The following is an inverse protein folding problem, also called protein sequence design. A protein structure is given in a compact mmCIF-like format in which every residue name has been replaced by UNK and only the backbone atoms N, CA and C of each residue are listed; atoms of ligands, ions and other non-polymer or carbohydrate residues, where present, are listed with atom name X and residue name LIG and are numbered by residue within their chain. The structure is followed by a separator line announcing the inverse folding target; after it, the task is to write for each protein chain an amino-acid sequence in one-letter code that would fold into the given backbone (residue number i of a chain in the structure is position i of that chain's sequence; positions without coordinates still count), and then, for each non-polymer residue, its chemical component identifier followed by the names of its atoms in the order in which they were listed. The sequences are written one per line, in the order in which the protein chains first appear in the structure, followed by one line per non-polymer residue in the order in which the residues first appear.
data_IF_617121441341
#
_entry.id   IF_617121441341
#
_cell.length_a   1.000
_cell.length_b   1.000
_cell.length_c   1.000
_cell.angle_alpha   90.00
_cell.angle_beta   90.00
_cell.angle_gamma   90.00
#
_symmetry.space_group_name_H-M   'P 1'
#
loop_
_entity.id
_entity.type
_entity.pdbx_description
1 polymer ?
#
# COMPACT_ATOMS: atom_id res chain seq x y z
N UNK A 1 34.41 -42.33 37.04
CA UNK A 1 34.12 -41.30 35.87
C UNK A 1 35.17 -40.22 35.71
N UNK A 2 35.95 -39.90 35.32
CA UNK A 2 36.94 -38.66 35.70
C UNK A 2 35.87 -37.19 35.94
N UNK A 3 36.34 -36.10 36.14
CA UNK A 3 35.37 -34.61 36.61
C UNK A 3 35.00 -34.07 35.30
N UNK A 4 36.21 -34.71 34.05
CA UNK A 4 36.56 -34.23 32.85
C UNK A 4 34.67 -35.06 32.19
N UNK A 5 34.75 -36.40 32.23
CA UNK A 5 33.76 -36.83 31.32
C UNK A 5 32.57 -36.68 32.00
N UNK A 6 32.05 -36.16 33.09
CA UNK A 6 31.09 -35.53 33.56
C UNK A 6 30.75 -34.33 32.88
N UNK A 7 31.92 -32.98 33.10
CA UNK A 7 31.88 -32.17 32.59
C UNK A 7 31.29 -31.78 30.92
N UNK A 8 32.11 -32.94 30.64
CA UNK A 8 31.63 -32.92 28.72
C UNK A 8 30.45 -33.67 28.29
N UNK A 9 29.63 -34.44 29.04
CA UNK A 9 28.49 -34.87 28.88
C UNK A 9 27.45 -33.73 28.93
N UNK A 10 27.69 -33.38 30.32
CA UNK A 10 26.77 -32.07 30.60
C UNK A 10 27.15 -30.75 29.92
N UNK A 11 27.83 -30.28 29.13
CA UNK A 11 28.06 -29.77 28.36
C UNK A 11 27.62 -30.26 27.15
N UNK A 12 27.79 -31.07 26.43
CA UNK A 12 26.65 -32.05 25.49
C UNK A 12 25.23 -31.68 25.75
N UNK A 13 24.21 -31.99 27.24
CA UNK A 13 23.45 -31.71 27.23
C UNK A 13 22.69 -30.51 27.05
N UNK A 14 23.57 -29.20 27.64
CA UNK A 14 23.35 -28.44 27.58
C UNK A 14 23.38 -27.91 25.80
N UNK A 15 23.96 -27.75 25.60
CA UNK A 15 24.55 -27.85 23.96
C UNK A 15 23.23 -28.22 22.96
N UNK A 16 22.84 -29.07 23.25
CA UNK A 16 21.36 -30.26 23.07
C UNK A 16 20.60 -29.35 23.09
N UNK A 17 20.38 -28.51 24.52
CA UNK A 17 18.95 -28.04 24.67
C UNK A 17 19.11 -26.66 23.99
N UNK A 18 20.21 -26.09 23.91
CA UNK A 18 20.26 -24.57 23.17
C UNK A 18 19.67 -25.17 21.64
N UNK A 19 20.54 -25.97 20.75
CA UNK A 19 20.21 -26.19 19.63
C UNK A 19 18.79 -26.58 19.42
N UNK A 20 18.22 -27.29 20.32
CA UNK A 20 17.15 -27.53 20.13
C UNK A 20 15.78 -26.53 20.05
N UNK A 21 16.84 -25.47 21.17
CA UNK A 21 15.31 -24.49 21.02
C UNK A 21 15.49 -23.03 20.12
N UNK A 22 16.99 -23.58 19.12
CA UNK A 22 17.51 -22.52 18.33
C UNK A 22 16.74 -22.98 16.99
N UNK A 23 16.60 -24.51 16.86
CA UNK A 23 15.97 -25.29 15.75
C UNK A 23 14.33 -24.68 15.40
N UNK A 24 14.25 -25.14 16.99
CA UNK A 24 13.01 -24.50 17.15
C UNK A 24 11.94 -23.42 16.59
N UNK A 25 13.12 -22.30 17.45
CA UNK A 25 12.84 -20.51 16.53
C UNK A 25 12.76 -20.66 15.51
N UNK A 26 13.74 -21.43 14.61
CA UNK A 26 13.92 -21.46 13.03
C UNK A 26 12.47 -21.84 12.52
N UNK A 27 12.50 -22.69 12.81
CA UNK A 27 10.73 -23.66 12.66
C UNK A 27 9.68 -22.53 12.73
N UNK A 28 9.80 -22.20 13.93
CA UNK A 28 8.72 -21.25 13.55
C UNK A 28 8.35 -19.70 12.60
N UNK A 29 9.94 -19.38 12.67
CA UNK A 29 10.25 -18.21 11.57
C UNK A 29 9.82 -18.11 10.30
N UNK A 30 10.87 -20.01 9.85
CA UNK A 30 10.19 -20.22 8.40
C UNK A 30 9.57 -21.16 8.04
N UNK A 31 8.18 -21.26 8.95
CA UNK A 31 7.06 -22.53 8.58
C UNK A 31 7.86 -23.64 8.24
N UNK A 32 8.87 -24.25 8.71
CA UNK A 32 9.59 -25.33 8.38
C UNK A 32 9.85 -26.51 9.19
N UNK A 33 9.25 -27.27 9.79
CA UNK A 33 9.33 -28.23 11.33
C UNK A 33 10.95 -29.54 10.36
N UNK A 34 11.65 -28.87 11.62
CA UNK A 34 12.82 -29.79 11.32
C UNK A 34 12.84 -31.19 12.03
N UNK A 35 13.18 -32.73 11.37
CA UNK A 35 12.62 -33.39 12.23
C UNK A 35 14.14 -34.01 13.14
N UNK A 36 13.20 -35.16 14.32
CA UNK A 36 14.01 -34.93 15.52
C UNK A 36 15.62 -35.60 14.84
N UNK A 37 15.57 -36.83 13.83
CA UNK A 37 16.95 -37.47 13.30
C UNK A 37 17.70 -36.45 12.83
N UNK A 38 17.52 -34.83 12.10
CA UNK A 38 17.91 -34.01 11.53
C UNK A 38 18.45 -32.86 12.56
N UNK A 39 17.82 -33.30 13.33
CA UNK A 39 18.01 -31.87 14.75
C UNK A 39 19.39 -32.78 15.43
N UNK A 40 18.86 -33.75 16.05
CA UNK A 40 20.17 -34.97 16.54
C UNK A 40 21.47 -34.65 15.69
N UNK A 41 21.28 -35.00 14.54
CA UNK A 41 22.89 -34.86 13.30
C UNK A 41 23.16 -33.81 13.51
N UNK A 42 22.42 -32.35 13.15
CA UNK A 42 23.33 -31.26 13.39
C UNK A 42 23.88 -30.84 14.88
N UNK A 43 22.89 -31.59 16.06
CA UNK A 43 23.62 -31.35 16.93
C UNK A 43 25.11 -32.16 17.36
N UNK A 44 24.68 -33.51 17.05
CA UNK A 44 26.18 -34.04 16.63
C UNK A 44 27.73 -33.42 15.86
N UNK A 45 27.49 -32.82 14.85
CA UNK A 45 27.80 -31.99 13.94
C UNK A 45 28.70 -30.63 14.59
N UNK A 46 27.49 -29.94 15.07
CA UNK A 46 28.12 -28.88 15.86
C UNK A 46 29.04 -28.80 17.10
N UNK A 47 28.57 -29.72 17.90
CA UNK A 47 28.87 -30.29 19.20
C UNK A 47 30.41 -31.02 18.90
N UNK A 48 30.85 -31.59 17.56
CA UNK A 48 32.07 -32.31 16.71
C UNK A 48 32.66 -31.36 16.54
N UNK A 49 32.49 -30.03 15.84
CA UNK A 49 33.35 -28.66 15.98
C UNK A 49 33.49 -28.16 17.10
N UNK A 50 32.90 -27.63 17.59
CA UNK A 50 32.97 -27.07 18.83
C UNK A 50 33.94 -27.76 19.77
N UNK A 51 33.92 -28.97 19.97
CA UNK A 51 34.74 -29.52 20.76
C UNK A 51 36.38 -29.68 19.87
N UNK A 52 36.19 -29.70 18.85
CA UNK A 52 38.02 -29.83 17.76
C UNK A 52 38.42 -28.14 18.20
N UNK A 53 37.61 -27.32 17.97
CA UNK A 53 38.13 -25.92 18.04
C UNK A 53 38.51 -25.90 19.26
N UNK A 54 38.11 -26.65 20.65
CA UNK A 54 38.71 -26.39 21.84
C UNK A 54 39.72 -27.33 22.37
N UNK A 55 39.59 -28.41 21.39
CA UNK A 55 41.02 -29.35 21.39
C UNK A 55 42.33 -28.30 20.80
N UNK A 56 42.10 -27.95 19.28
CA UNK A 56 43.24 -26.56 18.68
C UNK A 56 43.58 -25.53 19.93
N UNK A 57 42.60 -25.36 20.70
CA UNK A 57 43.30 -24.02 21.34
C UNK A 57 43.10 -22.80 20.97
N UNK A 58 42.15 -23.27 19.78
CA UNK A 58 41.74 -21.54 19.20
C UNK A 58 41.08 -20.54 20.21
N UNK A 59 42.23 -19.23 19.61
CA UNK A 59 40.82 -18.24 20.16
C UNK A 59 39.72 -17.84 19.96
N UNK A 60 39.09 -17.30 20.90
CA UNK A 60 37.59 -16.71 20.78
C UNK A 60 36.91 -16.60 19.85
N UNK A 61 38.08 -15.23 19.04
CA UNK A 61 37.47 -14.51 18.01
C UNK A 61 37.26 -15.55 16.88
N UNK A 62 38.11 -16.36 16.79
CA UNK A 62 38.17 -17.53 15.28
C UNK A 62 37.43 -18.69 15.65
N UNK A 63 36.63 -19.09 17.16
CA UNK A 63 35.92 -19.66 17.23
C UNK A 63 34.59 -19.32 16.95
N UNK A 64 34.19 -17.77 17.08
CA UNK A 64 33.00 -17.22 17.22
C UNK A 64 32.83 -17.06 15.18
N UNK A 65 33.81 -16.73 14.57
CA UNK A 65 34.14 -16.55 13.28
C UNK A 65 33.60 -18.33 12.81
N UNK A 66 34.68 -18.89 12.69
CA UNK A 66 34.36 -20.56 12.38
C UNK A 66 32.52 -20.52 12.47
N UNK A 67 32.30 -20.34 13.56
CA UNK A 67 30.70 -20.83 14.07
C UNK A 67 30.22 -20.21 13.36
N UNK A 68 29.76 -18.76 12.80
CA UNK A 68 28.93 -18.23 12.41
C UNK A 68 28.96 -18.29 10.83
N UNK A 69 29.88 -18.99 10.17
CA UNK A 69 29.97 -19.26 9.02
C UNK A 69 29.58 -21.18 8.85
N UNK A 70 29.84 -21.42 10.05
CA UNK A 70 28.85 -22.94 9.92
C UNK A 70 27.47 -23.14 10.29
N UNK A 71 27.17 -22.15 11.24
CA UNK A 71 25.44 -21.85 11.42
C UNK A 71 24.72 -21.14 10.07
N UNK A 72 25.63 -20.52 9.21
CA UNK A 72 24.79 -19.70 8.71
C UNK A 72 24.82 -20.92 6.89
N UNK A 73 25.97 -21.85 6.74
CA UNK A 73 25.61 -22.66 5.68
C UNK A 73 24.75 -23.97 6.38
N UNK A 74 24.43 -24.46 8.13
CA UNK A 74 23.49 -24.99 8.43
C UNK A 74 22.48 -24.34 8.18
N UNK A 75 22.04 -23.28 8.43
CA UNK A 75 20.63 -22.58 8.12
C UNK A 75 20.27 -22.71 7.38
N UNK A 76 21.23 -22.70 5.85
CA UNK A 76 20.71 -22.34 4.07
C UNK A 76 20.58 -23.70 4.32
N UNK A 77 21.22 -25.13 4.33
CA UNK A 77 21.15 -26.39 4.21
C UNK A 77 19.70 -26.62 4.65
N UNK A 78 19.81 -26.27 5.68
CA UNK A 78 17.95 -26.89 6.19
C UNK A 78 16.76 -26.44 6.18
N UNK A 79 16.51 -25.02 5.33
CA UNK A 79 15.49 -24.47 5.26
C UNK A 79 15.55 -23.66 3.86
N UNK A 80 16.85 -23.55 3.16
CA UNK A 80 16.51 -23.33 1.87
C UNK A 80 16.16 -21.78 1.68
N UNK A 81 16.20 -20.99 2.45
CA UNK A 81 15.32 -19.69 2.35
C UNK A 81 16.54 -19.06 1.31
N UNK A 82 15.72 -17.25 1.14
CA UNK A 82 16.72 -16.61 0.76
C UNK A 82 17.58 -15.96 1.57
N UNK A 83 18.63 -15.80 0.70
CA UNK A 83 20.18 -15.59 1.97
C UNK A 83 19.78 -14.37 2.61
N UNK A 84 19.67 -13.33 2.59
CA UNK A 84 19.45 -12.45 3.73
C UNK A 84 18.27 -13.28 4.92
N UNK A 85 17.93 -13.76 4.96
CA UNK A 85 16.98 -14.67 6.12
C UNK A 85 17.40 -15.82 6.47
N UNK A 86 18.38 -16.34 5.89
CA UNK A 86 19.29 -17.38 6.24
C UNK A 86 20.49 -16.68 7.33
N UNK A 87 20.82 -15.41 6.84
CA UNK A 87 21.99 -15.09 7.38
C UNK A 87 21.79 -13.85 8.44
N UNK A 88 19.91 -13.85 8.41
CA UNK A 88 19.59 -13.26 9.81
C UNK A 88 19.63 -14.00 10.78
N UNK A 89 18.96 -15.10 10.72
CA UNK A 89 18.80 -16.15 10.94
C UNK A 89 20.11 -16.72 11.98
N UNK A 90 21.10 -16.63 11.37
CA UNK A 90 22.42 -17.06 11.31
C UNK A 90 22.94 -15.80 12.41
N UNK A 91 22.74 -14.47 12.53
CA UNK A 91 22.96 -14.02 12.90
C UNK A 91 22.29 -13.85 14.13
N UNK A 92 21.31 -13.86 14.08
CA UNK A 92 20.82 -13.75 15.44
C UNK A 92 21.10 -14.55 16.41
N UNK A 93 20.94 -15.84 16.11
CA UNK A 93 21.69 -16.90 16.90
C UNK A 93 23.01 -16.82 17.66
N UNK A 94 24.07 -16.20 16.76
CA UNK A 94 25.25 -15.98 16.99
C UNK A 94 25.36 -14.44 17.76
N UNK A 95 24.40 -13.58 17.35
CA UNK A 95 24.54 -12.24 18.32
C UNK A 95 24.46 -12.72 19.87
N UNK A 96 23.09 -13.37 20.03
CA UNK A 96 22.79 -13.51 21.58
C UNK A 96 23.58 -14.21 21.94
N UNK A 97 24.28 -15.35 21.32
CA UNK A 97 25.07 -16.57 22.24
C UNK A 97 26.24 -15.76 22.84
N UNK A 98 26.95 -15.11 21.70
CA UNK A 98 28.53 -14.55 21.80
C UNK A 98 27.99 -12.92 22.89
N UNK A 99 26.68 -12.49 23.15
CA UNK A 99 26.73 -11.73 24.08
C UNK A 99 26.88 -12.23 25.47
N UNK A 100 26.04 -13.43 26.10
CA UNK A 100 25.59 -14.38 26.56
C UNK A 100 27.28 -14.72 27.33
N UNK A 101 27.39 -15.37 26.41
CA UNK A 101 29.18 -16.12 26.42
C UNK A 101 29.82 -14.39 27.05
N UNK A 102 30.19 -13.88 26.45
CA UNK A 102 30.92 -12.57 27.18
C UNK A 102 30.24 -12.09 28.66
N UNK A 103 29.22 -11.87 28.90
CA UNK A 103 28.64 -11.29 29.89
C UNK A 103 29.00 -12.97 31.42
N UNK A 104 28.99 -13.47 30.37
CA UNK A 104 28.90 -15.15 31.57
C UNK A 104 30.58 -14.96 32.26
N UNK A 105 31.30 -15.21 31.03
CA UNK A 105 32.83 -15.21 31.46
C UNK A 105 33.19 -13.81 31.81
N UNK A 106 32.72 -12.99 31.49
CA UNK A 106 32.96 -11.44 32.63
C UNK A 106 32.70 -11.49 34.23
N UNK A 107 31.22 -12.07 33.95
CA UNK A 107 30.67 -11.90 35.68
C UNK A 107 31.77 -13.27 36.48
N UNK A 108 31.59 -14.56 36.11
CA UNK A 108 32.93 -15.68 36.36
C UNK A 108 34.09 -14.83 37.14
N UNK A 109 34.69 -14.10 35.77
CA UNK A 109 36.25 -13.81 36.49
C UNK A 109 36.11 -12.95 37.40
N UNK A 110 34.80 -11.86 37.49
CA UNK A 110 34.55 -10.60 38.45
C UNK A 110 34.81 -11.81 39.78
N UNK A 111 33.85 -13.00 39.86
CA UNK A 111 33.26 -13.41 41.09
C UNK A 111 34.32 -14.18 41.66
N UNK A 112 35.30 -14.72 41.28
CA UNK A 112 36.58 -15.67 40.96
C UNK A 112 37.97 -14.81 41.48
N UNK A 113 37.64 -13.24 41.28
CA UNK A 113 38.75 -12.55 41.33
C UNK A 113 40.04 -13.11 40.56
N UNK A 114 39.57 -13.67 39.04
CA UNK A 114 40.44 -14.30 37.68
C UNK A 114 40.45 -13.41 36.72
N UNK A 115 41.58 -13.30 35.68
CA UNK A 115 41.76 -11.94 34.87
C UNK A 115 41.27 -13.10 33.86
N UNK A 116 40.64 -12.11 32.51
CA UNK A 116 39.86 -12.84 31.34
C UNK A 116 40.52 -13.85 30.38
N UNK A 117 42.10 -13.80 30.69
CA UNK A 117 42.64 -14.58 29.76
C UNK A 117 42.20 -16.01 30.00
N UNK A 118 42.55 -16.76 31.49
CA UNK A 118 41.65 -17.80 32.10
C UNK A 118 40.61 -18.50 31.73
N UNK A 119 39.59 -17.57 30.82
CA UNK A 119 38.32 -18.02 30.49
C UNK A 119 38.65 -18.52 29.00
N UNK A 120 39.62 -17.81 28.20
CA UNK A 120 39.84 -18.23 27.29
C UNK A 120 40.06 -19.63 26.80
N UNK A 121 40.15 -20.09 25.16
CA UNK A 121 40.22 -21.52 24.84
C UNK A 121 42.05 -22.09 25.04
N UNK A 122 42.96 -21.13 25.44
CA UNK A 122 44.75 -21.15 25.34
C UNK A 122 44.77 -21.20 26.60
N UNK A 123 44.22 -22.35 27.57
CA UNK A 123 44.96 -22.43 29.05
C UNK A 123 46.20 -23.82 29.19
N UNK A 124 47.20 -23.35 28.86
CA UNK A 124 47.51 -24.71 29.49
C UNK A 124 47.63 -24.51 31.24
N UNK A 125 47.81 -26.26 31.39
CA UNK A 125 47.89 -26.45 32.94
C UNK A 125 46.81 -25.83 33.96
N UNK A 126 46.22 -26.88 34.53
CA UNK A 126 45.72 -26.95 35.78
C UNK A 126 43.94 -25.93 36.10
N UNK A 127 43.87 -24.85 35.68
CA UNK A 127 42.48 -24.38 35.91
C UNK A 127 41.87 -24.10 34.64
N UNK A 128 41.39 -25.01 34.02
CA UNK A 128 40.07 -24.88 32.67
C UNK A 128 38.69 -24.19 33.41
N UNK A 129 38.72 -22.99 33.54
CA UNK A 129 38.06 -22.34 34.48
C UNK A 129 36.63 -21.80 33.54
N UNK A 130 36.94 -22.01 32.10
CA UNK A 130 35.98 -21.86 30.71
C UNK A 130 34.35 -23.05 30.93
N UNK A 131 34.86 -23.81 31.48
CA UNK A 131 33.65 -24.52 31.68
C UNK A 131 32.44 -24.49 32.15
N UNK A 132 32.52 -23.72 33.46
CA UNK A 132 31.38 -22.86 34.04
C UNK A 132 30.48 -22.07 33.29
N UNK A 133 31.08 -20.68 32.93
CA UNK A 133 30.53 -20.04 31.95
C UNK A 133 30.06 -20.76 30.74
N UNK A 134 30.87 -20.98 29.74
CA UNK A 134 30.25 -22.32 28.58
C UNK A 134 29.01 -23.15 29.05
N UNK A 135 28.81 -24.22 30.52
CA UNK A 135 28.05 -24.71 30.56
C UNK A 135 26.79 -23.89 30.82
N UNK A 136 26.44 -22.68 31.60
CA UNK A 136 25.69 -21.83 32.32
C UNK A 136 24.86 -21.03 30.27
N UNK A 137 26.05 -20.77 29.97
CA UNK A 137 26.30 -19.73 28.47
C UNK A 137 24.89 -21.01 27.86
N UNK A 138 25.17 -22.57 27.04
CA UNK A 138 24.09 -22.87 26.83
C UNK A 138 22.80 -23.11 26.93
N UNK A 139 22.45 -23.17 28.48
CA UNK A 139 21.38 -22.92 29.28
C UNK A 139 20.87 -22.07 28.93
N UNK A 140 21.84 -20.55 28.96
CA UNK A 140 20.66 -19.40 29.49
C UNK A 140 20.55 -18.96 28.04
N UNK A 141 21.39 -19.61 27.34
CA UNK A 141 20.83 -19.09 25.91
C UNK A 141 19.33 -19.53 25.20
N UNK A 142 19.49 -20.87 25.54
CA UNK A 142 18.47 -22.41 25.47
C UNK A 142 17.09 -21.47 25.84
N UNK A 143 17.09 -20.80 26.91
CA UNK A 143 15.87 -20.22 28.47
C UNK A 143 15.65 -18.94 27.59
N UNK A 144 16.61 -18.21 27.00
CA UNK A 144 16.40 -16.73 25.73
C UNK A 144 15.42 -17.46 24.51
N UNK A 145 15.97 -18.24 23.50
CA UNK A 145 15.52 -18.84 22.55
C UNK A 145 13.84 -19.62 23.05
N UNK A 146 14.25 -19.71 24.10
CA UNK A 146 12.89 -20.65 24.50
C UNK A 146 11.78 -19.52 25.05
N UNK A 147 11.72 -18.24 25.19
CA UNK A 147 11.19 -17.21 25.52
C UNK A 147 10.99 -16.30 24.27
N UNK A 148 11.97 -16.14 23.68
CA UNK A 148 12.00 -15.41 22.30
C UNK A 148 10.27 -16.11 21.40
N UNK A 149 10.59 -17.29 21.20
CA UNK A 149 9.76 -18.14 20.81
C UNK A 149 8.65 -18.25 21.40
N UNK A 150 8.53 -18.56 22.86
CA UNK A 150 6.69 -17.86 23.35
C UNK A 150 6.32 -16.45 23.53
N UNK A 151 7.13 -15.91 22.97
CA UNK A 151 6.55 -14.01 22.76
C UNK A 151 6.14 -13.67 21.47
N UNK A 152 6.03 -15.31 20.58
CA UNK A 152 5.28 -14.98 19.51
C UNK A 152 6.44 -14.16 18.27
N UNK A 153 7.55 -14.35 18.63
CA UNK A 153 8.49 -13.14 17.40
C UNK A 153 8.71 -14.31 16.51
N UNK A 154 8.51 -15.60 16.84
CA UNK A 154 8.49 -16.58 15.56
C UNK A 154 8.09 -15.26 14.13
N UNK A 155 5.95 -15.57 14.70
CA UNK A 155 5.55 -14.97 13.78
C UNK A 155 6.00 -13.33 13.24
N UNK A 156 6.00 -12.77 14.20
CA UNK A 156 6.73 -11.43 13.49
C UNK A 156 7.82 -11.34 12.27
N UNK A 157 8.72 -11.97 13.02
CA UNK A 157 9.81 -12.72 11.81
C UNK A 157 9.47 -13.22 10.56
N UNK A 158 8.33 -14.10 10.48
CA UNK A 158 7.91 -14.50 9.58
C UNK A 158 7.04 -13.45 8.64
N UNK A 159 6.39 -12.62 9.01
CA UNK A 159 6.13 -11.20 8.60
C UNK A 159 6.72 -10.09 8.04
N UNK A 160 7.98 -10.02 8.82
CA UNK A 160 9.18 -8.88 8.28
C UNK A 160 9.81 -9.65 6.88
N UNK A 161 9.74 -10.89 7.05
CA UNK A 161 10.95 -11.86 5.81
C UNK A 161 9.65 -11.62 4.76
N UNK A 162 8.77 -10.72 4.50
CA UNK A 162 8.15 -10.58 3.40
C UNK A 162 8.82 -9.15 3.13
N UNK A 163 8.99 -8.17 4.06
CA UNK A 163 9.50 -6.59 3.30
C UNK A 163 11.06 -7.09 3.74
N UNK A 164 11.58 -7.24 2.30
CA UNK A 164 12.74 -7.20 2.12
C UNK A 164 13.91 -5.95 2.83
N UNK A 165 13.54 -4.80 2.79
CA UNK A 165 13.97 -3.42 3.11
C UNK A 165 14.23 -3.54 4.71
N UNK A 166 12.84 -3.87 5.53
CA UNK A 166 13.39 -3.97 7.25
C UNK A 166 13.59 -4.87 7.26
N UNK A 167 13.99 -6.57 6.56
CA UNK A 167 14.73 -7.40 7.22
C UNK A 167 16.33 -7.44 6.79
N UNK A 168 17.00 -6.43 5.21
CA UNK A 168 18.04 -5.94 5.11
C UNK A 168 18.73 -4.93 5.93
N UNK A 169 17.81 -3.90 6.87
CA UNK A 169 18.42 -3.56 7.52
C UNK A 169 19.01 -3.69 9.18
N UNK A 170 17.55 -4.72 9.26
CA UNK A 170 18.27 -5.77 10.59
C UNK A 170 19.91 -6.89 10.37
N UNK A 171 19.26 -7.04 8.74
CA UNK A 171 20.73 -8.08 8.50
C UNK A 171 21.82 -7.27 8.95
N UNK A 172 22.27 -5.88 8.18
CA UNK A 172 23.44 -4.88 8.60
C UNK A 172 23.63 -4.39 10.08
N UNK A 173 21.99 -3.60 10.72
CA UNK A 173 22.58 -3.73 11.57
C UNK A 173 23.10 -4.82 12.83
N UNK A 174 22.55 -5.95 12.92
CA UNK A 174 23.01 -7.46 13.56
C UNK A 174 24.55 -7.61 13.28
N UNK A 175 24.88 -7.81 12.26
CA UNK A 175 26.19 -7.76 11.53
C UNK A 175 27.24 -6.57 12.49
N UNK A 176 26.86 -5.39 11.99
CA UNK A 176 27.89 -4.43 12.63
C UNK A 176 28.10 -4.42 14.60
N UNK A 177 26.45 -5.29 14.89
CA UNK A 177 26.44 -5.58 16.60
C UNK A 177 27.45 -6.67 16.39
N UNK A 178 27.32 -7.94 15.87
CA UNK A 178 28.05 -8.92 16.08
C UNK A 178 29.66 -8.62 15.58
N UNK A 179 30.27 -7.73 14.62
CA UNK A 179 31.35 -7.26 14.54
C UNK A 179 32.13 -6.68 15.74
N UNK A 180 30.84 -5.94 16.01
CA UNK A 180 31.84 -5.03 17.42
C UNK A 180 31.63 -5.84 18.54
N UNK A 181 31.33 -6.92 19.09
CA UNK A 181 31.48 -7.85 20.49
C UNK A 181 32.40 -8.90 19.45
N UNK A 182 32.86 -9.33 18.56
CA UNK A 182 33.89 -9.94 17.86
C UNK A 182 34.95 -9.69 18.37
N UNK A 183 35.17 -7.69 18.03
CA UNK A 183 36.52 -7.32 18.74
C UNK A 183 36.47 -6.91 19.88
N UNK A 184 35.04 -6.50 20.43
CA UNK A 184 35.59 -6.76 21.87
C UNK A 184 36.34 -7.78 22.96
N UNK A 185 36.37 -8.81 22.02
CA UNK A 185 37.00 -10.06 22.68
C UNK A 185 38.30 -10.20 22.76
N UNK A 186 38.83 -9.23 22.41
CA UNK A 186 40.10 -8.40 22.12
C UNK A 186 41.11 -8.62 23.36
N UNK A 187 39.69 -7.35 24.15
CA UNK A 187 40.02 -7.07 25.76
C UNK A 187 40.60 -8.47 26.42
N UNK A 188 40.42 -9.83 25.82
CA UNK A 188 40.93 -11.29 26.72
C UNK A 188 42.65 -11.14 26.31
N UNK A 189 42.78 -10.91 25.92
CA UNK A 189 44.41 -10.33 25.12
C UNK A 189 45.30 -9.64 25.59
N UNK A 190 44.85 -8.22 26.10
CA UNK A 190 45.67 -7.44 27.02
C UNK A 190 46.01 -7.70 28.48
N UNK A 191 47.20 -7.33 28.54
CA UNK A 191 47.88 -7.57 29.84
C UNK A 191 46.98 -6.90 31.43
N UNK A 192 46.37 -6.95 31.99
CA UNK A 192 46.00 -6.96 33.87
C UNK A 192 44.89 -7.24 34.10
N UNK A 193 45.02 -7.85 35.03
CA UNK A 193 43.59 -7.83 35.91
C UNK A 193 42.74 -7.19 36.03
N UNK A 194 42.26 -5.92 35.00
CA UNK A 194 41.69 -4.90 35.77
C UNK A 194 40.00 -4.84 35.24
N UNK A 195 39.53 -4.72 36.27
CA UNK A 195 37.98 -4.05 36.90
C UNK A 195 37.40 -3.81 35.27
N UNK A 196 37.65 -2.99 34.75
CA UNK A 196 37.38 -2.13 33.60
C UNK A 196 37.45 -2.94 32.79
N UNK A 197 38.05 -3.88 32.01
CA UNK A 197 37.42 -5.12 31.36
C UNK A 197 36.64 -5.99 30.96
N UNK A 198 36.54 -6.23 32.41
CA UNK A 198 35.42 -6.77 32.77
C UNK A 198 33.92 -6.46 32.77
N UNK A 199 34.01 -5.11 33.11
CA UNK A 199 32.85 -4.42 33.21
C UNK A 199 32.64 -4.06 31.97
N UNK A 200 33.83 -3.53 31.28
CA UNK A 200 33.44 -3.33 29.25
C UNK A 200 32.92 -4.80 28.82
N UNK A 201 33.23 -5.46 28.86
CA UNK A 201 32.25 -6.58 28.35
C UNK A 201 30.98 -7.01 28.73
N UNK A 202 30.79 -6.54 29.99
CA UNK A 202 29.25 -7.10 30.07
C UNK A 202 28.57 -5.89 29.69
N UNK A 203 29.19 -4.29 29.79
CA UNK A 203 28.49 -2.98 29.22
C UNK A 203 27.94 -3.16 27.80
N UNK A 204 29.43 -3.82 27.14
CA UNK A 204 29.54 -4.02 25.53
C UNK A 204 28.35 -4.95 25.19
N UNK A 205 27.98 -5.80 25.45
CA UNK A 205 27.34 -7.08 25.94
C UNK A 205 25.58 -6.43 25.72
N UNK A 206 25.68 -6.10 26.59
CA UNK A 206 24.11 -5.80 27.26
C UNK A 206 23.76 -4.61 26.35
N UNK A 207 24.65 -3.53 25.67
CA UNK A 207 24.07 -2.27 24.79
C UNK A 207 24.07 -3.12 23.38
N UNK A 208 24.70 -4.00 23.01
CA UNK A 208 24.48 -5.07 21.99
C UNK A 208 23.20 -5.93 21.79
N UNK A 209 22.90 -6.32 23.06
CA UNK A 209 21.16 -6.58 23.01
C UNK A 209 20.16 -6.09 23.13
N UNK A 210 20.29 -4.94 23.45
CA UNK A 210 19.44 -3.34 23.64
C UNK A 210 19.39 -3.12 22.63
N UNK A 211 20.71 -2.62 21.70
CA UNK A 211 20.18 -2.36 20.36
C UNK A 211 19.83 -2.88 19.68
N UNK A 212 19.85 -4.22 19.25
CA UNK A 212 18.94 -5.99 18.57
C UNK A 212 18.08 -5.57 18.79
N UNK A 213 17.74 -5.95 20.39
CA UNK A 213 15.93 -5.35 20.57
C UNK A 213 15.41 -4.21 20.27
N UNK A 214 16.05 -3.22 20.59
CA UNK A 214 15.31 -1.78 19.97
C UNK A 214 15.36 -2.01 18.26
N UNK A 215 16.07 -2.32 17.61
CA UNK A 215 16.18 -2.65 16.11
C UNK A 215 14.80 -3.21 15.33
N UNK A 216 14.77 -4.83 15.89
CA UNK A 216 13.95 -5.30 15.84
C UNK A 216 12.65 -5.03 16.07
N UNK A 217 12.32 -4.30 17.37
CA UNK A 217 10.96 -3.58 17.53
C UNK A 217 10.98 -2.52 16.52
N UNK A 218 11.42 -1.63 16.55
CA UNK A 218 11.87 -0.42 15.24
C UNK A 218 11.15 -1.42 13.57
N UNK A 219 11.85 -2.14 13.39
CA UNK A 219 11.57 -3.01 11.95
C UNK A 219 10.63 -3.44 11.95
N UNK A 220 10.07 -4.60 12.94
CA UNK A 220 8.71 -4.52 13.06
C UNK A 220 7.77 -3.52 12.68
N UNK A 221 7.60 -2.84 13.28
CA UNK A 221 6.69 -1.48 13.61
C UNK A 221 6.58 -0.72 12.03
N UNK A 222 8.12 -0.93 11.45
CA UNK A 222 8.11 -0.03 10.19
C UNK A 222 7.84 -0.98 9.20
N UNK A 223 8.13 -2.70 8.92
CA UNK A 223 6.86 -3.25 8.65
C UNK A 223 5.49 -3.37 7.95
N UNK A 224 5.18 -3.16 9.24
CA UNK A 224 3.75 -3.08 9.65
C UNK A 224 3.06 -2.24 9.40
N UNK A 225 3.95 -0.94 9.17
CA UNK A 225 3.64 0.98 8.65
C UNK A 225 3.60 0.25 7.25
N UNK A 226 4.38 0.00 6.44
CA UNK A 226 4.54 -0.54 5.23
C UNK A 226 3.37 -1.44 4.67
N UNK A 227 3.25 -2.28 5.02
CA UNK A 227 2.02 -3.30 4.89
C UNK A 227 0.75 -2.39 4.84
N UNK A 228 0.64 -1.43 5.86
CA UNK A 228 -1.02 -0.68 5.83
C UNK A 228 -0.65 0.76 4.89
N UNK A 229 0.17 1.06 4.32
CA UNK A 229 0.59 2.10 3.53
C UNK A 229 0.07 1.63 2.14
N UNK A 230 0.65 -0.05 1.71
CA UNK A 230 0.37 -0.56 0.97
C UNK A 230 -0.67 -0.88 0.34
N UNK A 231 -1.81 -1.39 1.41
CA UNK A 231 -3.24 -1.38 1.84
C UNK A 231 -3.81 -0.13 1.51
N UNK A 232 -3.74 0.60 2.02
CA UNK A 232 -4.45 2.02 1.94
C UNK A 232 -4.22 2.48 0.55
N UNK A 233 -3.06 2.63 -0.56
CA UNK A 233 -2.87 2.90 -1.79
C UNK A 233 -3.83 2.27 -2.52
N UNK A 234 -3.90 0.83 -2.61
CA UNK A 234 -4.78 -0.29 -3.26
C UNK A 234 -6.07 0.13 -3.19
N UNK A 235 -6.66 0.37 -1.78
CA UNK A 235 -7.94 0.86 -1.60
C UNK A 235 -8.03 2.49 -2.22
N UNK A 236 -7.16 3.18 -2.21
CA UNK A 236 -7.51 4.37 -2.73
C UNK A 236 -7.40 4.27 -4.79
N UNK A 237 -6.47 3.83 -4.92
CA UNK A 237 -6.55 3.40 -6.12
C UNK A 237 -8.05 2.76 -6.68
N UNK A 238 -8.70 2.20 -6.36
CA UNK A 238 -9.77 0.90 -6.47
C UNK A 238 -10.69 2.06 -6.13
N UNK A 239 -11.10 3.22 -5.67
CA UNK A 239 -11.58 4.00 -5.06
C UNK A 239 -11.89 5.34 -6.07
N UNK A 240 -10.91 5.68 -6.65
CA UNK A 240 -10.20 6.23 -7.68
C UNK A 240 -11.29 5.91 -9.15
N UNK A 241 -10.95 5.18 -9.24
CA UNK A 241 -11.38 3.92 -10.50
C UNK A 241 -12.78 3.83 -10.60
N UNK A 242 -13.88 3.12 -9.09
CA UNK A 242 -14.98 3.61 -9.29
C UNK A 242 -15.78 5.00 -9.24
N UNK A 243 -14.92 6.03 -9.06
CA UNK A 243 -15.57 7.40 -9.44
C UNK A 243 -15.55 7.60 -11.02
N UNK A 244 -14.50 7.12 -11.39
CA UNK A 244 -14.68 7.43 -12.76
C UNK A 244 -15.65 6.67 -13.52
N UNK A 245 -15.71 5.55 -12.91
CA UNK A 245 -16.56 4.55 -13.40
C UNK A 245 -18.14 5.03 -13.70
N UNK A 246 -18.49 5.73 -12.62
CA UNK A 246 -19.73 5.50 -12.19
C UNK A 246 -19.84 7.60 -12.83
N UNK A 247 -18.56 8.43 -13.36
CA UNK A 247 -18.63 9.32 -13.82
C UNK A 247 -19.20 9.11 -15.30
N UNK A 248 -18.61 8.02 -15.89
CA UNK A 248 -18.49 7.75 -17.51
C UNK A 248 -20.10 7.05 -17.34
N UNK A 249 -20.38 6.23 -16.27
CA UNK A 249 -21.90 5.79 -16.63
C UNK A 249 -23.04 6.57 -16.65
N UNK A 250 -22.55 7.97 -15.76
CA UNK A 250 -23.17 9.18 -15.77
C UNK A 250 -23.48 10.24 -17.07
N UNK A 251 -22.31 10.04 -17.55
CA UNK A 251 -22.44 10.48 -18.66
C UNK A 251 -23.22 9.76 -19.66
N UNK A 252 -22.83 8.48 -19.35
CA UNK A 252 -24.00 7.69 -20.87
C UNK A 252 -25.43 7.68 -20.33
N UNK A 253 -25.88 7.86 -19.51
CA UNK A 253 -27.04 7.56 -18.76
C UNK A 253 -27.77 8.98 -19.28
N UNK A 254 -26.88 10.13 -18.88
CA UNK A 254 -27.96 11.30 -18.84
C UNK A 254 -27.46 11.97 -20.59
N UNK A 255 -26.64 11.68 -21.29
CA UNK A 255 -26.14 12.74 -22.66
C UNK A 255 -26.73 11.96 -23.79
N UNK A 256 -27.15 12.64 -24.77
CA UNK A 256 -27.71 12.34 -26.13
C UNK A 256 -26.38 12.05 -27.20
N UNK A 257 -25.73 10.63 -27.37
CA UNK A 257 -25.00 10.52 -28.09
C UNK A 257 -24.80 11.20 -29.64
N UNK A 258 -25.89 11.89 -30.29
CA UNK A 258 -25.98 12.05 -31.24
C UNK A 258 -25.44 13.72 -31.30
N UNK A 259 -25.82 14.71 -30.46
CA UNK A 259 -26.20 16.27 -29.83
C UNK A 259 -24.74 16.79 -29.39
N UNK A 260 -24.60 15.54 -28.00
CA UNK A 260 -23.76 15.91 -27.10
C UNK A 260 -24.31 16.04 -25.68
N UNK A 261 -25.66 16.72 -26.15
CA UNK A 261 -26.80 17.50 -25.10
C UNK A 261 -27.22 16.59 -23.95
N UNK A 262 -27.70 17.04 -23.12
CA UNK A 262 -28.37 15.93 -22.05
C UNK A 262 -29.76 15.16 -22.54
N UNK A 263 -29.88 13.90 -22.25
CA UNK A 263 -30.98 13.71 -22.95
C UNK A 263 -32.38 13.93 -21.70
N UNK A 264 -33.45 13.62 -22.39
CA UNK A 264 -34.91 13.65 -21.94
C UNK A 264 -35.12 12.96 -20.14
N UNK A 265 -34.03 11.94 -19.68
CA UNK A 265 -34.02 11.46 -18.74
C UNK A 265 -33.77 12.74 -17.39
N UNK A 266 -32.36 13.06 -18.04
CA UNK A 266 -31.52 14.12 -17.40
C UNK A 266 -32.45 15.45 -17.14
N UNK A 267 -33.19 15.89 -17.94
CA UNK A 267 -34.50 16.83 -18.02
C UNK A 267 -35.09 16.44 -16.92
N UNK A 268 -35.85 15.28 -16.81
CA UNK A 268 -36.99 15.16 -15.71
C UNK A 268 -36.60 14.96 -14.83
N UNK A 269 -35.74 14.86 -14.55
CA UNK A 269 -35.06 14.36 -13.00
C UNK A 269 -34.39 16.23 -12.57
N UNK A 270 -33.93 16.83 -13.32
CA UNK A 270 -33.87 17.97 -12.63
C UNK A 270 -34.86 18.96 -12.51
N UNK A 271 -35.75 19.14 -13.53
CA UNK A 271 -36.85 19.64 -13.81
C UNK A 271 -37.79 19.48 -12.10
N UNK A 272 -37.66 18.14 -11.51
CA UNK A 272 -38.25 17.29 -10.76
C UNK A 272 -37.35 18.48 -9.40
N UNK A 273 -36.30 18.12 -9.09
CA UNK A 273 -35.28 18.84 -8.55
C UNK A 273 -35.67 19.96 -8.50
N UNK A 274 -35.34 21.33 -9.48
CA UNK A 274 -36.04 22.41 -9.26
C UNK A 274 -36.95 23.06 -8.66
N UNK A 275 -37.79 21.98 -8.88
CA UNK A 275 -39.57 22.14 -8.85
C UNK A 275 -39.60 22.45 -7.30
N UNK A 276 -39.36 20.90 -6.88
CA UNK A 276 -39.13 20.44 -5.14
C UNK A 276 -38.67 21.54 -4.27
N UNK A 277 -37.73 22.51 -5.36
CA UNK A 277 -36.64 23.24 -4.25
C UNK A 277 -36.68 24.74 -4.30
N UNK A 278 -38.25 24.99 -5.16
CA UNK A 278 -38.80 26.23 -5.36
C UNK A 278 -38.02 27.44 -6.15
N UNK A 279 -36.88 26.92 -6.68
CA UNK A 279 -35.52 27.52 -7.88
C UNK A 279 -36.48 27.71 -8.51
N UNK A 280 -36.50 29.51 -8.82
CA UNK A 280 -37.09 30.30 -10.06
C UNK A 280 -35.84 29.61 -11.02
N UNK A 281 -36.68 29.08 -12.04
CA UNK A 281 -36.35 28.86 -13.69
C UNK A 281 -37.42 29.32 -14.68
N UNK A 282 -36.84 29.29 -15.64
CA UNK A 282 -37.58 28.93 -17.02
C UNK A 282 -37.34 27.83 -17.78
N UNK A 283 -38.33 27.80 -18.60
CA UNK A 283 -38.20 26.41 -19.32
C UNK A 283 -38.48 27.09 -20.44
N UNK A 284 -37.84 26.76 -21.77
CA UNK A 284 -37.85 26.85 -23.10
C UNK A 284 -38.37 25.65 -24.34
N UNK A 285 -39.21 25.59 -24.73
CA UNK A 285 -39.00 24.13 -25.83
C UNK A 285 -38.45 24.89 -26.97
N UNK A 286 -38.23 24.00 -27.66
CA UNK A 286 -37.28 24.40 -29.53
C UNK A 286 -37.61 23.42 -29.85
N UNK A 287 -38.16 23.63 -31.52
CA UNK A 287 -38.49 22.26 -32.46
C UNK A 287 -37.60 23.18 -33.49
N UNK A 288 -37.24 21.69 -34.16
CA UNK A 288 -36.57 22.17 -35.35
C UNK A 288 -37.67 22.36 -36.37
N UNK A 289 -37.28 23.48 -37.15
CA UNK A 289 -37.96 23.83 -38.47
C UNK A 289 -37.49 22.82 -39.80
N UNK A 290 -38.32 22.53 -40.66
CA UNK A 290 -37.69 21.94 -41.83
C UNK A 290 -37.09 20.69 -41.57
N UNK A 291 -36.89 19.77 -40.62
CA UNK A 291 -35.92 18.42 -40.43
C UNK A 291 -36.29 17.54 -41.22
N UNK A 292 -37.82 17.01 -41.30
CA UNK A 292 -38.33 16.01 -42.11
C UNK A 292 -37.88 16.09 -43.71
N UNK A 293 -38.09 17.33 -44.21
CA UNK A 293 -37.93 18.18 -45.39
C UNK A 293 -36.05 17.47 -45.58
N UNK A 294 -35.10 18.29 -44.76
CA UNK A 294 -33.93 17.88 -45.08
C UNK A 294 -33.81 16.26 -44.81
N UNK A 295 -34.02 15.85 -44.27
CA UNK A 295 -34.16 14.36 -43.87
C UNK A 295 -34.44 13.72 -45.87
N UNK A 296 -35.46 14.00 -45.51
CA UNK A 296 -36.14 13.50 -47.10
C UNK A 296 -35.89 13.36 -48.50
N UNK A 297 -34.56 14.89 -48.18
CA UNK A 297 -33.80 15.78 -49.51
C UNK A 297 -32.87 15.32 -49.61
N UNK A 298 -32.11 15.34 -48.57
CA UNK A 298 -30.28 15.36 -48.57
C UNK A 298 -29.95 13.65 -47.59
N UNK A 299 -31.19 12.93 -47.40
CA UNK A 299 -30.82 11.95 -46.04
C UNK A 299 -30.49 12.34 -44.73
N UNK A 300 -30.60 10.86 -43.66
CA UNK A 300 -30.57 11.46 -42.54
C UNK A 300 -28.96 11.85 -41.98
N UNK A 301 -27.72 11.52 -42.44
CA UNK A 301 -26.77 12.13 -42.33
C UNK A 301 -26.63 13.43 -42.10
N UNK A 302 -27.41 14.28 -43.27
CA UNK A 302 -27.73 15.66 -43.28
C UNK A 302 -28.71 16.27 -42.12
N UNK A 303 -29.47 15.30 -41.83
CA UNK A 303 -30.28 15.76 -40.46
C UNK A 303 -29.84 15.24 -39.49
N UNK A 304 -28.86 14.45 -39.18
CA UNK A 304 -28.24 14.38 -37.97
C UNK A 304 -27.56 15.53 -37.62
N UNK A 305 -26.38 16.40 -39.06
CA UNK A 305 -25.54 17.67 -39.11
C UNK A 305 -26.90 18.70 -38.85
N UNK A 306 -27.54 18.65 -39.16
CA UNK A 306 -28.47 20.12 -38.78
C UNK A 306 -29.20 19.93 -37.27
N UNK A 307 -29.32 18.39 -36.46
CA UNK A 307 -29.18 18.61 -35.07
C UNK A 307 -27.97 19.33 -34.53
N UNK A 308 -27.09 18.40 -35.00
CA UNK A 308 -25.49 18.82 -34.25
C UNK A 308 -25.54 20.24 -34.20
N UNK A 309 -25.52 21.14 -35.74
CA UNK A 309 -25.45 22.20 -35.87
C UNK A 309 -26.23 22.86 -34.63
N UNK A 310 -27.66 23.08 -34.50
CA UNK A 310 -28.64 23.79 -33.54
C UNK A 310 -27.95 23.40 -32.39
N UNK A 311 -27.55 22.22 -32.10
CA UNK A 311 -27.17 21.76 -30.85
C UNK A 311 -25.69 22.91 -30.15
N UNK A 312 -25.07 23.15 -31.31
CA UNK A 312 -23.70 23.62 -30.88
C UNK A 312 -23.64 25.44 -31.03
N UNK A 313 -25.05 25.64 -31.91
CA UNK A 313 -25.59 26.82 -31.60
C UNK A 313 -26.32 27.39 -30.56
N UNK A 314 -27.06 26.74 -29.49
CA UNK A 314 -27.49 26.98 -28.51
C UNK A 314 -26.59 27.19 -27.63
N UNK A 315 -25.49 26.35 -27.53
CA UNK A 315 -24.25 25.91 -26.31
C UNK A 315 -23.39 27.04 -26.39
N UNK A 316 -24.17 27.92 -27.57
CA UNK A 316 -22.68 29.33 -27.38
C UNK A 316 -23.26 30.59 -27.09
N UNK A 317 -24.44 29.93 -26.86
CA UNK A 317 -25.95 31.66 -26.31
C UNK A 317 -26.16 31.37 -25.02
N UNK A 318 -26.42 30.15 -24.85
CA UNK A 318 -26.76 29.87 -23.47
C UNK A 318 -25.35 30.19 -22.36
N UNK A 319 -25.79 30.60 -21.06
CA UNK A 319 -24.44 30.49 -19.94
C UNK A 319 -24.71 28.93 -19.41
N UNK A 320 -23.45 29.08 -18.76
CA UNK A 320 -22.95 27.91 -18.01
C UNK A 320 -23.66 27.34 -16.82
N UNK A 321 -24.14 28.13 -16.19
CA UNK A 321 -25.76 27.50 -15.63
C UNK A 321 -26.93 27.20 -16.11
N UNK A 322 -26.96 27.99 -17.42
CA UNK A 322 -28.23 26.83 -18.04
C UNK A 322 -27.79 25.57 -18.39
N UNK A 323 -29.03 24.70 -18.77
CA UNK A 323 -29.04 23.33 -18.66
C UNK A 323 -29.68 23.39 -20.03
N UNK A 324 -29.42 22.32 -21.08
CA UNK A 324 -29.57 22.12 -22.49
C UNK A 324 -29.82 20.65 -22.86
N UNK A 325 -31.30 20.15 -23.07
CA UNK A 325 -31.44 18.96 -23.40
C UNK A 325 -31.88 18.57 -24.74
N UNK A 326 -31.77 17.50 -25.27
CA UNK A 326 -32.73 17.18 -26.25
C UNK A 326 -33.49 15.68 -25.82
N UNK A 327 -34.77 16.49 -26.08
CA UNK A 327 -36.13 16.17 -25.40
C UNK A 327 -36.87 15.15 -26.23
N UNK A 328 -37.08 14.98 -27.77
CA UNK A 328 -37.79 14.05 -28.33
C UNK A 328 -36.65 14.24 -29.88
N UNK A 329 -37.15 13.60 -30.97
CA UNK A 329 -36.21 13.56 -31.95
C UNK A 329 -35.72 15.16 -32.36
N UNK A 330 -36.71 15.92 -32.94
CA UNK A 330 -36.35 16.88 -33.18
C UNK A 330 -36.65 18.22 -32.05
N UNK A 331 -37.30 17.60 -30.80
CA UNK A 331 -37.41 18.72 -29.77
C UNK A 331 -36.13 18.77 -28.72
N UNK A 332 -35.69 20.09 -28.60
CA UNK A 332 -35.02 20.40 -27.57
C UNK A 332 -35.27 21.34 -26.44
N UNK A 333 -35.01 21.42 -25.06
CA UNK A 333 -35.57 22.22 -23.81
C UNK A 333 -34.06 22.49 -23.00
N UNK A 334 -34.47 24.30 -23.35
CA UNK A 334 -33.76 24.81 -22.51
C UNK A 334 -34.20 25.21 -20.93
N UNK A 335 -33.21 24.67 -19.82
CA UNK A 335 -33.64 25.87 -18.92
C UNK A 335 -32.67 27.07 -18.63
N UNK A 336 -32.85 27.96 -18.43
CA UNK A 336 -32.68 29.41 -18.08
C UNK A 336 -33.03 29.43 -16.48
N UNK A 337 -31.57 29.59 -15.74
CA UNK A 337 -31.60 29.85 -14.53
C UNK A 337 -31.23 31.36 -14.25
N UNK A 338 -32.72 32.05 -14.53
CA UNK A 338 -32.64 33.52 -14.97
C UNK A 338 -34.29 33.76 -14.43
N UNK A 339 -34.10 34.54 -13.72
CA UNK A 339 -35.52 35.16 -13.28
C UNK A 339 -35.86 35.83 -14.58
N UNK A 340 -35.03 36.99 -14.90
CA UNK A 340 -35.64 38.04 -15.83
C UNK A 340 -36.24 37.07 -17.42
N UNK A 341 -37.98 37.92 -17.52
CA UNK A 341 -38.40 37.46 -18.64
C UNK A 341 -37.49 37.79 -20.16
N UNK A 342 -37.44 38.72 -20.32
CA UNK A 342 -36.72 39.28 -21.43
C UNK A 342 -35.50 38.65 -21.66
N UNK A 343 -34.95 38.01 -20.74
CA UNK A 343 -33.44 37.88 -21.37
C UNK A 343 -33.12 36.13 -22.50
N UNK A 344 -34.04 35.20 -21.99
CA UNK A 344 -34.38 33.77 -22.32
C UNK A 344 -34.84 34.20 -24.10
N UNK A 345 -35.87 35.05 -24.31
CA UNK A 345 -36.53 35.70 -25.33
C UNK A 345 -35.43 35.99 -26.56
N UNK A 346 -34.59 37.12 -25.97
CA UNK A 346 -33.56 37.54 -26.53
C UNK A 346 -32.20 36.74 -27.36
N UNK A 347 -32.22 35.98 -26.21
CA UNK A 347 -30.82 34.34 -26.71
C UNK A 347 -31.75 33.94 -27.93
N UNK A 348 -33.08 33.40 -27.83
CA UNK A 348 -33.30 32.33 -28.45
C UNK A 348 -33.79 32.81 -30.39
N UNK A 349 -33.85 34.51 -30.37
CA UNK A 349 -34.08 35.36 -31.05
C UNK A 349 -32.64 35.27 -31.83
N UNK A 350 -31.61 35.45 -31.16
CA UNK A 350 -29.74 35.36 -31.45
C UNK A 350 -29.13 34.29 -32.25
N UNK A 351 -29.85 33.48 -31.16
CA UNK A 351 -30.00 31.97 -31.53
C UNK A 351 -30.38 31.29 -32.94
N UNK A 352 -31.51 32.10 -33.23
CA UNK A 352 -32.55 31.67 -34.07
C UNK A 352 -31.53 32.56 -35.61
N UNK A 353 -31.55 33.72 -35.34
CA UNK A 353 -30.82 34.71 -36.08
C UNK A 353 -29.89 34.03 -37.09
N UNK A 354 -28.41 33.60 -35.96
CA UNK A 354 -27.61 32.43 -36.02
C UNK A 354 -27.25 31.51 -36.99
N UNK A 355 -28.45 30.50 -36.78
CA UNK A 355 -29.18 29.43 -37.78
C UNK A 355 -29.57 29.80 -39.05
N UNK A 356 -30.31 30.93 -39.37
CA UNK A 356 -30.67 31.35 -40.81
C UNK A 356 -29.98 31.79 -41.17
N UNK A 357 -28.78 32.65 -40.91
CA UNK A 357 -27.35 33.22 -41.59
C UNK A 357 -26.72 31.54 -41.85
N UNK A 358 -26.43 30.80 -40.83
CA UNK A 358 -26.09 29.15 -41.51
C UNK A 358 -25.95 28.82 -42.31
N UNK A 359 -27.58 28.57 -42.42
CA UNK A 359 -28.06 28.22 -43.67
C UNK A 359 -28.24 28.32 -45.17
N UNK A 360 -28.26 29.75 -44.79
CA UNK A 360 -28.12 30.86 -46.09
C UNK A 360 -26.86 30.58 -46.87
N UNK A 361 -25.31 30.39 -45.67
CA UNK A 361 -24.06 30.52 -46.65
C UNK A 361 -23.42 29.39 -46.75
N UNK A 362 -24.33 28.33 -46.61
CA UNK A 362 -24.23 26.63 -47.14
C UNK A 362 -24.89 26.75 -48.65
N UNK A 363 -25.37 27.37 -49.05
CA UNK A 363 -26.08 27.20 -50.11
C UNK A 363 -27.44 25.92 -50.02
N UNK A 364 -27.90 25.87 -48.26
CA UNK A 364 -28.72 24.68 -48.66
C UNK A 364 -30.18 25.78 -48.78
N UNK A 365 -31.14 24.94 -49.37
CA UNK A 365 -32.19 25.05 -49.91
C UNK A 365 -33.17 24.97 -48.87
N UNK A 366 -32.63 24.31 -47.90
CA UNK A 366 -33.25 24.09 -46.35
C UNK A 366 -32.72 25.37 -45.71
N UNK A 367 -33.67 26.18 -45.08
CA UNK A 367 -34.10 27.52 -44.61
C UNK A 367 -33.82 26.66 -42.63
N UNK A 368 -32.61 26.37 -42.39
CA UNK A 368 -32.45 26.15 -40.91
C UNK A 368 -32.74 27.15 -40.34
N UNK A 369 -33.99 26.59 -39.16
CA UNK A 369 -34.40 27.83 -38.11
C UNK A 369 -34.73 26.63 -37.17
N UNK A 370 -35.67 27.74 -36.17
CA UNK A 370 -36.54 26.92 -35.21
C UNK A 370 -37.44 27.99 -34.84
N UNK A 371 -37.97 27.09 -34.32
CA UNK A 371 -39.59 27.38 -33.02
C UNK A 371 -39.03 27.03 -31.94
N UNK A 372 -39.60 28.22 -30.80
CA UNK A 372 -39.91 28.66 -29.78
C UNK A 372 -40.25 28.87 -28.60
N UNK A 373 -40.46 28.66 -27.52
CA UNK A 373 -41.76 29.02 -26.32
C UNK A 373 -41.03 28.85 -25.17
N UNK A 374 -41.30 29.98 -24.23
CA UNK A 374 -40.77 30.15 -23.20
C UNK A 374 -41.88 30.02 -22.21
N UNK A 375 -42.02 29.34 -21.07
CA UNK A 375 -42.60 29.15 -19.89
C UNK A 375 -41.94 29.82 -18.46
N UNK A 376 -42.67 30.42 -17.77
CA UNK A 376 -41.98 30.57 -16.55
C UNK A 376 -42.70 29.79 -14.62
N UNK A 377 -41.49 29.22 -14.29
CA UNK A 377 -41.91 28.73 -13.20
C UNK A 377 -43.13 29.65 -12.52
N UNK A 378 -43.54 30.39 -12.15
CA UNK A 378 -44.06 30.71 -11.87
C UNK A 378 -45.50 30.88 -12.42
N UNK A 379 -45.61 30.93 -13.58
CA UNK A 379 -46.76 30.58 -14.44
C UNK A 379 -48.05 29.73 -14.30
N UNK A 380 -47.20 28.45 -13.64
CA UNK A 380 -47.28 27.02 -13.97
C UNK A 380 -48.11 26.52 -12.21
N UNK A 381 -48.71 26.04 -12.05
CA UNK A 381 -49.33 25.05 -10.86
C UNK A 381 -48.75 23.81 -10.51
N UNK A 382 -47.61 23.27 -11.22
CA UNK A 382 -46.71 21.85 -11.29
C UNK A 382 -46.15 21.83 -12.68
N UNK A 383 -44.78 20.98 -13.03
CA UNK A 383 -44.50 20.94 -14.23
C UNK A 383 -44.31 20.49 -15.89
N UNK A 384 -46.22 19.87 -15.13
CA UNK A 384 -46.72 19.37 -16.30
C UNK A 384 -47.12 20.00 -16.91
N UNK A 385 -47.97 21.70 -16.41
CA UNK A 385 -48.24 23.01 -17.16
C UNK A 385 -47.36 23.90 -17.49
N UNK A 386 -46.25 23.70 -16.51
CA UNK A 386 -45.11 24.35 -17.04
C UNK A 386 -44.62 23.79 -18.72
N UNK A 387 -44.23 22.67 -18.69
CA UNK A 387 -44.34 21.94 -20.08
C UNK A 387 -45.30 22.74 -21.10
N UNK A 388 -46.70 22.02 -20.85
CA UNK A 388 -47.57 22.44 -21.60
C UNK A 388 -47.71 23.76 -21.90
N UNK A 389 -47.71 24.87 -21.41
CA UNK A 389 -47.39 26.14 -21.74
C UNK A 389 -46.56 26.35 -22.23
N UNK A 390 -45.47 26.17 -21.96
CA UNK A 390 -43.54 26.23 -23.11
C UNK A 390 -44.15 25.64 -24.54
N UNK A 391 -44.52 24.55 -24.87
CA UNK A 391 -45.07 24.11 -25.65
C UNK A 391 -46.03 24.95 -26.90
N UNK A 392 -47.67 24.83 -26.16
CA UNK A 392 -48.16 25.69 -26.86
C UNK A 392 -47.53 26.82 -27.36
N UNK A 393 -46.77 27.65 -26.52
CA UNK A 393 -46.24 28.67 -26.99
C UNK A 393 -45.07 28.42 -28.06
N UNK A 394 -44.31 27.57 -27.98
CA UNK A 394 -43.35 27.18 -29.61
C UNK A 394 -44.90 26.93 -30.94
N UNK A 395 -45.72 25.88 -30.48
CA UNK A 395 -46.43 25.77 -31.58
C UNK A 395 -46.82 27.08 -32.01
N UNK A 396 -47.49 28.24 -31.40
CA UNK A 396 -47.82 29.56 -31.94
C UNK A 396 -46.79 29.77 -32.73
N UNK A 397 -45.59 30.12 -32.31
CA UNK A 397 -44.70 30.67 -32.79
C UNK A 397 -44.36 29.58 -34.21
N UNK A 398 -44.62 28.92 -34.27
CA UNK A 398 -43.90 27.69 -35.35
C UNK A 398 -45.37 27.85 -36.25
N UNK A 399 -46.27 28.45 -35.78
CA UNK A 399 -47.54 28.58 -37.34
C UNK A 399 -47.19 30.08 -37.99
N UNK A 400 -46.56 30.61 -37.21
CA UNK A 400 -46.26 32.51 -37.30
C UNK A 400 -45.25 32.03 -38.47
N UNK A 401 -44.14 31.41 -38.74
CA UNK A 401 -43.07 31.06 -39.40
C UNK A 401 -43.84 30.70 -40.13
N UNK A 402 -44.33 29.56 -40.72
CA UNK A 402 -44.74 28.38 -41.69
C UNK A 402 -45.72 29.72 -42.71
N UNK A 403 -46.56 30.34 -41.84
CA UNK A 403 -47.78 31.64 -42.34
C UNK A 403 -46.80 32.41 -43.46
N UNK A 404 -46.09 32.72 -42.60
CA UNK A 404 -44.79 33.87 -43.03
C UNK A 404 -44.27 33.57 -44.48
N UNK A 405 -43.78 32.17 -44.64
CA UNK A 405 -43.63 31.63 -45.80
C UNK A 405 -44.41 31.66 -46.82
N UNK A 406 -45.57 31.54 -46.72
CA UNK A 406 -46.51 30.96 -47.62
C UNK A 406 -47.07 32.34 -48.57
N UNK A 407 -46.81 33.40 -47.81
CA UNK A 407 -46.90 34.95 -48.21
C UNK A 407 -45.71 35.49 -49.34
#
# INVERSE_FOLDING_TARGET
MSTWLLTFFAAGAAYFYFNWQFLALADECFGKKTSVLRAIGVFVLNYAVFTGCSLLQLHLIANWSIFFCFLMAEIHIIYRQSWIADIYMALNGVLNGLAVNIILRCAFALFMNKPLMLFDNQTLMSENLKRYPVLLGFILAGVIFHAIRKSGTGSKIKQLAKDRSSLTFLVRLTLVLYVYLILNLLTYYTDGNDLVFKLWGIKSACFAILGFYLASSYSFRMSRLNYYADLNRKEREALLQEKQDDEKLRIIAYTDLLTGCYNRQYADDILQELWEKETPFCVCFVDLNGLKEVNDQYGHLEGDQYLITVAKTVKKYIRQQDLFFRYGGDEFLVLFMEANETVPMQRMYSINKELVEYGKKRNSHAEISISWGVAHREEASDIAKLLQMADERMYRNKQEIYKGRKN
#
